data_IF_523034731863
#
_entry.id   IF_523034731863
#
_cell.length_a   1.000
_cell.length_b   1.000
_cell.length_c   1.000
_cell.angle_alpha   90.00
_cell.angle_beta   90.00
_cell.angle_gamma   90.00
#
_symmetry.space_group_name_H-M   'P 1'
#
loop_
_entity.id
_entity.type
_entity.pdbx_description
1 polymer ?
#
# COMPACT_ATOMS: atom_id res chain seq x y z
N UNK A 1 -16.74 38.43 -52.76
CA UNK A 1 -16.79 39.32 -51.02
C UNK A 1 -17.19 38.09 -50.74
N UNK A 2 -15.89 37.29 -49.89
CA UNK A 2 -15.82 35.96 -48.93
C UNK A 2 -16.34 36.34 -47.65
N UNK A 3 -17.39 35.43 -47.50
CA UNK A 3 -18.19 36.14 -46.03
C UNK A 3 -17.71 35.04 -45.46
N UNK A 4 -16.55 34.76 -44.28
CA UNK A 4 -16.15 33.90 -43.62
C UNK A 4 -16.89 33.95 -42.52
N UNK A 5 -18.08 32.64 -42.81
CA UNK A 5 -18.61 32.53 -41.51
C UNK A 5 -18.12 31.92 -40.19
N UNK A 6 -17.75 32.55 -39.32
CA UNK A 6 -17.36 31.99 -37.97
C UNK A 6 -18.16 30.92 -37.22
N UNK A 7 -17.47 29.79 -37.58
CA UNK A 7 -18.26 28.41 -37.23
C UNK A 7 -18.14 28.45 -35.54
N UNK A 8 -19.34 29.24 -34.71
CA UNK A 8 -19.30 29.32 -33.44
C UNK A 8 -19.00 27.82 -32.36
N UNK A 9 -19.12 26.93 -33.25
CA UNK A 9 -18.71 25.25 -32.89
C UNK A 9 -17.37 25.07 -33.14
N UNK A 10 -16.43 25.74 -33.89
CA UNK A 10 -15.05 25.83 -33.82
C UNK A 10 -14.60 26.23 -33.00
N UNK A 11 -14.58 27.43 -32.73
CA UNK A 11 -14.23 28.23 -31.16
C UNK A 11 -14.70 27.64 -30.18
N UNK A 12 -15.67 27.54 -29.92
CA UNK A 12 -15.73 26.52 -28.73
C UNK A 12 -14.78 25.11 -28.41
N UNK A 13 -14.89 24.46 -29.36
CA UNK A 13 -13.72 23.05 -29.11
C UNK A 13 -12.16 24.02 -29.41
N UNK A 14 -12.31 24.79 -29.26
CA UNK A 14 -10.96 25.79 -29.30
C UNK A 14 -10.05 25.98 -28.13
N UNK A 15 -11.53 26.34 -27.49
CA UNK A 15 -11.35 26.80 -26.06
C UNK A 15 -11.25 25.98 -24.91
N UNK A 16 -12.04 24.66 -25.70
CA UNK A 16 -11.93 23.75 -24.24
C UNK A 16 -10.59 22.98 -24.82
N UNK A 17 -10.06 22.97 -25.43
CA UNK A 17 -8.76 22.72 -26.04
C UNK A 17 -7.70 23.20 -24.89
N UNK A 18 -7.53 24.26 -25.59
CA UNK A 18 -6.88 25.10 -24.71
C UNK A 18 -7.39 25.29 -23.01
N UNK A 19 -8.80 25.48 -22.56
CA UNK A 19 -8.25 24.67 -21.01
C UNK A 19 -8.15 23.73 -21.16
N UNK A 20 -8.19 22.45 -21.11
CA UNK A 20 -7.62 20.93 -21.38
C UNK A 20 -6.16 21.27 -20.99
N UNK A 21 -5.52 22.03 -21.98
CA UNK A 21 -3.84 22.21 -22.17
C UNK A 21 -3.66 22.89 -20.98
N UNK A 22 -4.26 24.02 -20.33
CA UNK A 22 -4.05 24.46 -19.37
C UNK A 22 -4.08 23.93 -18.40
N UNK A 23 -5.20 23.09 -17.69
CA UNK A 23 -4.90 21.86 -16.61
C UNK A 23 -4.32 20.89 -16.41
N UNK A 24 -4.03 20.20 -17.40
CA UNK A 24 -2.60 19.15 -17.63
C UNK A 24 -1.10 20.40 -16.89
N UNK A 25 -0.91 21.45 -17.77
CA UNK A 25 0.21 22.18 -17.55
C UNK A 25 0.36 22.33 -16.46
N UNK A 26 -0.83 22.90 -15.79
CA UNK A 26 -0.69 23.34 -13.95
C UNK A 26 -0.78 22.24 -13.03
N UNK A 27 -1.30 21.08 -13.23
CA UNK A 27 -1.03 19.90 -12.65
C UNK A 27 0.67 19.78 -12.66
N UNK A 28 0.85 19.04 -13.88
CA UNK A 28 2.17 19.08 -13.76
C UNK A 28 3.25 19.77 -13.24
N UNK A 29 3.10 21.56 -13.50
CA UNK A 29 3.86 22.06 -12.44
C UNK A 29 3.79 22.45 -11.03
N UNK A 30 2.45 21.95 -10.55
CA UNK A 30 1.93 22.27 -9.40
C UNK A 30 2.73 20.48 -8.47
N UNK A 31 2.47 19.02 -9.49
CA UNK A 31 2.87 18.13 -8.82
C UNK A 31 4.31 18.10 -8.71
N UNK A 32 5.04 18.65 -9.90
CA UNK A 32 6.29 18.68 -10.27
C UNK A 32 6.86 19.25 -8.95
N UNK A 33 6.63 20.29 -9.12
CA UNK A 33 7.35 21.17 -7.27
C UNK A 33 6.84 20.58 -6.03
N UNK A 34 6.08 19.77 -5.99
CA UNK A 34 5.84 18.97 -4.79
C UNK A 34 6.86 17.62 -4.49
N UNK A 35 7.06 17.25 -5.60
CA UNK A 35 7.83 15.81 -5.81
C UNK A 35 9.33 16.56 -5.70
N UNK A 36 9.74 17.70 -6.13
CA UNK A 36 11.12 18.40 -5.90
C UNK A 36 11.51 18.68 -4.51
N UNK A 37 10.32 19.57 -3.77
CA UNK A 37 10.17 19.72 -2.48
C UNK A 37 10.72 18.87 -1.68
N UNK A 38 10.21 17.26 -1.96
CA UNK A 38 10.37 16.05 -1.20
C UNK A 38 11.76 15.11 -1.26
N UNK A 39 12.03 15.83 -2.37
CA UNK A 39 13.92 15.08 -2.77
C UNK A 39 14.69 16.35 -1.98
N UNK A 40 14.43 18.03 -1.92
CA UNK A 40 15.57 18.79 -1.33
C UNK A 40 15.38 19.15 0.33
N UNK A 41 14.17 17.98 1.12
CA UNK A 41 14.36 18.37 2.01
C UNK A 41 15.47 17.51 2.87
N UNK A 42 16.25 19.14 3.65
CA UNK A 42 17.51 18.09 4.33
C UNK A 42 17.27 17.04 5.17
N UNK A 43 18.45 16.54 5.22
CA UNK A 43 18.17 15.15 6.23
C UNK A 43 17.93 15.69 7.88
N UNK A 44 17.24 15.14 8.77
CA UNK A 44 17.14 15.45 10.27
C UNK A 44 18.41 15.74 10.42
N UNK A 45 18.84 16.49 11.28
CA UNK A 45 20.29 16.33 11.73
C UNK A 45 20.10 15.41 12.73
N UNK A 46 21.03 14.90 12.83
CA UNK A 46 21.94 14.09 13.47
C UNK A 46 22.56 15.22 14.77
N UNK A 47 21.84 15.29 15.93
CA UNK A 47 22.48 16.07 17.00
C UNK A 47 23.81 14.57 18.05
N UNK A 48 24.88 15.26 17.74
CA UNK A 48 25.94 14.57 18.39
C UNK A 48 25.26 13.87 19.84
N UNK A 49 25.33 12.69 20.14
CA UNK A 49 25.00 11.95 21.13
C UNK A 49 25.14 12.27 22.27
N UNK A 50 24.84 13.00 23.21
CA UNK A 50 25.41 12.93 24.74
C UNK A 50 24.67 11.84 25.43
N UNK A 51 25.56 11.22 25.94
CA UNK A 51 25.02 9.95 26.95
C UNK A 51 24.72 10.46 28.65
N UNK A 52 24.13 9.53 29.25
CA UNK A 52 22.86 8.95 29.42
C UNK A 52 22.66 9.89 30.64
N UNK A 53 21.32 10.03 30.53
CA UNK A 53 20.40 10.67 31.92
C UNK A 53 19.42 9.19 31.58
N UNK A 54 19.38 8.29 33.22
CA UNK A 54 17.69 7.58 33.11
C UNK A 54 17.02 8.38 33.49
N UNK A 55 16.29 8.62 32.38
CA UNK A 55 14.62 8.42 32.82
C UNK A 55 14.04 7.98 32.34
N UNK A 56 13.52 7.53 33.41
CA UNK A 56 12.39 6.66 33.60
C UNK A 56 10.83 6.67 32.79
N UNK A 57 11.23 7.02 31.11
CA UNK A 57 9.86 7.69 30.77
C UNK A 57 8.89 5.93 30.65
N UNK A 58 8.14 6.02 31.83
CA UNK A 58 6.94 4.95 31.75
C UNK A 58 5.89 5.42 31.06
N UNK A 59 5.85 5.27 29.84
CA UNK A 59 4.84 5.85 28.90
C UNK A 59 4.47 4.47 28.68
N UNK A 60 2.84 4.41 28.69
CA UNK A 60 2.26 3.07 28.48
C UNK A 60 3.12 2.29 26.80
N UNK A 61 3.41 1.57 27.08
CA UNK A 61 4.07 0.61 25.89
C UNK A 61 2.67 0.52 25.25
N UNK A 62 2.27 0.72 24.27
CA UNK A 62 1.01 0.43 23.33
C UNK A 62 1.34 -1.44 22.81
N UNK A 63 1.19 -1.85 23.91
CA UNK A 63 1.26 -3.13 23.66
C UNK A 63 1.33 -4.08 22.33
N UNK A 64 2.58 -4.35 21.58
CA UNK A 64 2.32 -4.26 20.22
C UNK A 64 1.34 -5.61 19.92
N UNK A 65 0.08 -4.97 19.60
CA UNK A 65 -0.87 -6.18 19.36
C UNK A 65 -0.33 -7.23 18.24
N UNK A 66 -0.66 -8.18 18.94
CA UNK A 66 -0.35 -9.40 18.13
C UNK A 66 -1.66 -9.33 16.69
N UNK A 67 -0.90 -9.64 15.55
CA UNK A 67 -1.84 -9.57 14.46
C UNK A 67 -2.29 -10.53 14.83
N UNK A 68 -3.76 -10.69 14.15
CA UNK A 68 -4.46 -12.35 14.01
C UNK A 68 -3.52 -12.82 12.26
N UNK A 69 -3.03 -12.17 11.50
CA UNK A 69 -2.66 -12.92 10.45
C UNK A 69 -1.73 -11.88 9.96
N UNK A 70 -0.11 -12.35 9.51
CA UNK A 70 0.66 -12.09 8.78
C UNK A 70 1.33 -12.51 8.08
N UNK A 71 1.43 -12.00 7.12
CA UNK A 71 1.52 -13.07 5.86
C UNK A 71 3.09 -12.23 4.95
N UNK A 72 3.92 -12.84 4.67
CA UNK A 72 5.53 -12.52 4.20
C UNK A 72 5.72 -13.52 3.05
N UNK A 73 6.12 -12.32 2.34
CA UNK A 73 6.14 -13.05 0.47
C UNK A 73 7.64 -13.21 0.69
N UNK A 74 8.49 -14.80 0.08
CA UNK A 74 9.78 -15.38 0.83
C UNK A 74 10.15 -15.74 -0.88
N UNK A 75 9.31 -15.87 -1.60
CA UNK A 75 9.87 -15.67 -3.05
C UNK A 75 9.82 -14.69 -3.67
N UNK A 76 10.35 -14.94 -5.12
CA UNK A 76 10.33 -13.32 -6.01
C UNK A 76 9.32 -12.59 -6.14
N UNK A 77 8.87 -13.75 -6.35
CA UNK A 77 6.60 -13.21 -6.30
C UNK A 77 5.69 -13.94 -5.98
N UNK A 78 5.15 -13.72 -5.27
CA UNK A 78 4.20 -14.64 -4.22
C UNK A 78 2.43 -14.08 -5.53
N UNK A 79 1.95 -15.04 -6.21
CA UNK A 79 0.94 -14.78 -6.55
C UNK A 79 -0.40 -15.34 -5.78
N UNK A 80 -1.04 -14.46 -6.36
CA UNK A 80 -2.55 -14.31 -5.78
C UNK A 80 -2.84 -14.36 -4.40
N UNK A 81 -2.56 -13.38 -3.64
CA UNK A 81 -2.49 -13.86 -2.34
C UNK A 81 -4.01 -12.90 -1.59
N UNK A 82 -4.86 -13.74 -1.33
CA UNK A 82 -6.06 -13.22 -0.73
C UNK A 82 -6.81 -12.93 0.63
N UNK A 83 -7.11 -12.32 1.22
CA UNK A 83 -7.32 -11.66 3.00
C UNK A 83 -8.57 -11.28 2.76
N UNK A 84 -9.91 -11.87 3.58
CA UNK A 84 -10.90 -11.08 3.47
C UNK A 84 -11.87 -10.89 4.49
N UNK A 85 -12.20 -10.66 5.10
CA UNK A 85 -13.57 -10.99 6.72
C UNK A 85 -14.44 -11.80 5.82
N UNK A 86 -15.25 -12.88 7.07
CA UNK A 86 -15.77 -13.83 6.17
C UNK A 86 -17.32 -12.54 6.55
N UNK A 87 -17.53 -13.19 4.57
CA UNK A 87 -19.01 -12.55 4.48
C UNK A 87 -19.04 -11.01 4.70
N UNK A 88 -17.90 -10.49 4.63
CA UNK A 88 -17.33 -8.82 4.73
C UNK A 88 -16.61 -8.47 3.44
N UNK A 89 -16.07 -7.76 3.33
CA UNK A 89 -14.98 -7.12 2.85
C UNK A 89 -13.45 -7.87 2.59
N UNK A 90 -13.06 -7.70 1.13
CA UNK A 90 -11.52 -8.20 0.65
C UNK A 90 -10.58 -7.36 0.88
N UNK A 91 -9.74 -7.23 1.85
CA UNK A 91 -9.33 -6.67 2.60
C UNK A 91 -8.04 -6.91 1.86
N UNK A 92 -7.35 -7.69 1.10
CA UNK A 92 -6.23 -8.01 0.29
C UNK A 92 -6.61 -9.02 -0.98
N UNK A 93 -6.57 -8.87 -2.24
CA UNK A 93 -6.41 -9.55 -3.36
C UNK A 93 -5.39 -8.97 -4.62
N UNK A 94 -4.10 -9.26 -4.37
CA UNK A 94 -3.07 -9.47 -5.68
C UNK A 94 -1.88 -9.80 -5.28
N UNK A 95 -1.23 -9.94 -6.38
CA UNK A 95 0.47 -10.50 -5.68
C UNK A 95 1.25 -9.59 -5.19
N UNK A 96 2.28 -10.18 -4.69
CA UNK A 96 3.16 -9.68 -3.11
C UNK A 96 3.89 -9.87 -3.87
N UNK A 97 5.66 -8.80 -3.43
CA UNK A 97 6.80 -8.86 -4.20
C UNK A 97 7.46 -9.62 -3.01
N UNK A 98 8.85 -9.88 -3.12
CA UNK A 98 9.86 -10.68 -2.10
C UNK A 98 10.04 -9.25 -0.99
N UNK A 99 9.84 -10.12 0.36
CA UNK A 99 10.29 -9.41 1.44
C UNK A 99 9.08 -8.26 1.96
N UNK A 100 7.84 -8.70 0.89
CA UNK A 100 6.56 -8.06 1.41
C UNK A 100 5.94 -8.72 2.32
N UNK A 101 5.79 -7.70 2.92
CA UNK A 101 5.06 -8.04 4.54
C UNK A 101 3.63 -7.24 4.57
N UNK A 102 2.34 -7.91 5.24
CA UNK A 102 1.35 -7.55 5.41
C UNK A 102 0.68 -8.14 6.87
N UNK A 103 0.36 -7.14 7.70
CA UNK A 103 -0.54 -8.14 8.96
C UNK A 103 -2.11 -6.84 8.82
N UNK A 104 -2.98 -8.25 9.50
CA UNK A 104 -4.00 -7.87 9.67
C UNK A 104 -4.79 -8.22 11.21
N UNK A 105 -5.94 -7.52 11.85
CA UNK A 105 -6.60 -7.33 12.75
C UNK A 105 -7.24 -7.96 13.24
N UNK A 106 -8.12 -7.92 12.00
CA UNK A 106 -9.95 -8.25 12.07
C UNK A 106 -9.72 -9.84 13.16
N UNK A 107 -10.98 -9.78 14.10
CA UNK A 107 -11.47 -10.95 14.45
C UNK A 107 -11.15 -12.26 13.94
N UNK A 108 -11.46 -12.34 12.48
CA UNK A 108 -12.13 -13.57 11.61
C UNK A 108 -11.53 -13.12 10.66
N UNK A 109 -10.47 -14.17 9.74
CA UNK A 109 -9.98 -13.42 8.12
C UNK A 109 -10.05 -14.98 7.80
N UNK A 110 -10.63 -15.13 6.48
CA UNK A 110 -10.37 -15.92 5.44
C UNK A 110 -9.06 -15.55 4.57
N UNK A 111 -7.95 -16.77 4.75
CA UNK A 111 -7.20 -16.31 3.74
C UNK A 111 -6.83 -17.39 2.58
N UNK A 112 -6.79 -17.20 1.27
CA UNK A 112 -6.46 -17.71 0.07
C UNK A 112 -4.98 -17.78 -0.26
N UNK A 113 -4.41 -18.24 -0.56
CA UNK A 113 -3.08 -18.78 -1.32
C UNK A 113 -3.30 -19.32 -2.35
N UNK A 114 -2.81 -18.36 -3.48
CA UNK A 114 -2.92 -19.79 -4.94
C UNK A 114 -1.52 -20.37 -5.15
N UNK A 115 -0.49 -20.19 -4.14
CA UNK A 115 0.76 -20.74 -4.21
C UNK A 115 1.41 -20.43 -2.87
N UNK A 116 1.04 -21.75 -1.92
CA UNK A 116 1.29 -21.83 -0.18
C UNK A 116 2.66 -21.99 0.14
N UNK A 117 3.86 -22.23 -1.38
CA UNK A 117 5.22 -21.98 -0.69
C UNK A 117 5.82 -20.55 -0.81
N UNK A 118 5.26 -19.81 -1.50
CA UNK A 118 6.14 -18.95 -1.45
C UNK A 118 5.64 -17.48 -0.84
N UNK A 119 4.92 -18.18 0.62
CA UNK A 119 4.51 -17.19 1.43
C UNK A 119 4.79 -17.73 2.75
N UNK A 120 5.59 -17.25 3.65
CA UNK A 120 5.36 -17.07 5.35
C UNK A 120 4.10 -17.15 5.80
N UNK A 121 2.78 -17.82 6.79
CA UNK A 121 2.28 -17.41 7.51
C UNK A 121 2.52 -17.03 8.78
N UNK A 122 1.92 -16.56 9.66
CA UNK A 122 1.71 -16.48 11.10
C UNK A 122 0.19 -16.34 11.52
N UNK A 123 0.10 -17.09 12.23
CA UNK A 123 -1.46 -16.73 13.20
C UNK A 123 -1.33 -16.30 14.82
N UNK A 124 -2.05 -15.33 14.70
CA UNK A 124 -1.77 -15.13 16.51
C UNK A 124 -0.47 -14.84 16.61
N UNK A 125 1.01 -14.35 16.19
CA UNK A 125 2.12 -14.69 16.71
C UNK A 125 2.85 -16.08 16.60
N UNK A 126 2.03 -16.91 16.51
CA UNK A 126 2.45 -18.40 16.21
C UNK A 126 2.82 -18.64 14.77
N UNK A 127 3.74 -19.03 13.97
CA UNK A 127 4.20 -19.14 12.55
C UNK A 127 3.36 -20.83 12.26
N UNK A 128 2.44 -20.66 11.30
CA UNK A 128 2.34 -21.99 10.58
C UNK A 128 3.38 -22.36 9.68
N UNK A 129 2.89 -24.21 9.60
CA UNK A 129 3.64 -24.64 8.20
C UNK A 129 3.65 -24.05 7.28
N UNK A 130 4.38 -24.22 6.30
CA UNK A 130 4.75 -23.68 5.13
C UNK A 130 3.71 -25.00 4.30
N UNK A 131 3.17 -24.22 3.24
CA UNK A 131 2.44 -25.20 2.21
C UNK A 131 3.44 -25.73 1.09
N UNK A 132 3.50 -26.79 0.58
CA UNK A 132 3.52 -27.01 -0.69
C UNK A 132 3.94 -25.58 -2.12
N UNK A 133 4.92 -25.85 -2.49
CA UNK A 133 5.16 -24.98 -3.64
C UNK A 133 3.94 -25.25 -4.69
N UNK A 134 3.70 -24.23 -5.56
CA UNK A 134 2.62 -24.30 -6.56
C UNK A 134 1.30 -25.17 -5.99
N UNK A 135 1.06 -24.81 -4.79
CA UNK A 135 0.08 -25.81 -3.98
C UNK A 135 -1.33 -24.75 -3.72
N UNK A 136 -2.65 -24.63 -3.97
CA UNK A 136 -3.24 -23.48 -3.53
C UNK A 136 -3.92 -24.44 -2.04
N UNK A 137 -3.88 -23.60 -1.26
CA UNK A 137 -4.03 -23.59 0.28
C UNK A 137 -5.26 -22.09 0.38
N UNK A 138 -6.25 -22.53 1.33
CA UNK A 138 -7.56 -21.96 2.27
C UNK A 138 -7.78 -22.32 3.32
N UNK A 139 -7.95 -21.07 4.26
CA UNK A 139 -7.82 -21.06 5.45
C UNK A 139 -8.46 -20.01 6.40
N UNK A 140 -9.41 -20.49 7.20
CA UNK A 140 -9.62 -19.06 8.21
C UNK A 140 -8.42 -19.01 9.67
N UNK A 141 -8.20 -18.28 9.68
CA UNK A 141 -7.91 -17.79 11.25
C UNK A 141 -8.76 -16.67 12.18
N UNK A 142 -9.05 -17.41 13.34
CA UNK A 142 -9.26 -16.73 14.35
C UNK A 142 -8.78 -15.95 15.23
N UNK A 143 -8.93 -14.20 15.54
CA UNK A 143 -7.89 -13.91 16.92
C UNK A 143 -8.17 -14.71 18.19
N UNK A 144 -7.16 -14.61 19.08
CA UNK A 144 -7.49 -15.74 20.16
C UNK A 144 -7.71 -14.35 21.22
#
# INVERSE_FOLDING_TARGET
>A
VGRHRSDPMGLARLALAVLAVGAVVTLLVVGGRALLDLLDAPPPDREPAAAPASGTATGPASAAQVPTVRIECVAETCPLVTVRVPGGDVLQHREMSRGEEVRYFEPELDVVLSDAGTVRVTENGAPRAQGRAGAREAFTVRAD
#
